data_IF_323615613667
#
_entry.id   IF_323615613667
#
_cell.length_a   1.000
_cell.length_b   1.000
_cell.length_c   1.000
_cell.angle_alpha   90.00
_cell.angle_beta   90.00
_cell.angle_gamma   90.00
#
_symmetry.space_group_name_H-M   'P 1'
#
loop_
_entity.id
_entity.type
_entity.pdbx_description
1 polymer ?
#
# COMPACT_ATOMS: atom_id res chain seq x y z
N UNK A 1 8.60 -9.79 23.31
CA UNK A 1 8.06 -10.73 22.18
C UNK A 1 8.56 -12.77 22.48
N UNK A 2 7.02 -13.30 22.51
CA UNK A 2 7.70 -14.76 22.42
C UNK A 2 7.20 -15.28 21.23
N UNK A 3 7.48 -16.96 21.38
CA UNK A 3 7.44 -17.10 19.81
C UNK A 3 5.97 -17.30 19.72
N UNK A 4 5.23 -17.57 20.17
CA UNK A 4 3.98 -17.62 20.28
C UNK A 4 2.88 -16.24 19.99
N UNK A 5 3.67 -15.09 20.33
CA UNK A 5 3.13 -13.91 20.10
C UNK A 5 3.38 -13.60 18.39
N UNK A 6 4.39 -14.05 18.17
CA UNK A 6 5.18 -14.09 16.96
C UNK A 6 4.17 -14.59 15.78
N UNK A 7 4.13 -16.10 15.93
CA UNK A 7 3.37 -16.80 15.00
C UNK A 7 1.65 -16.39 15.49
N UNK A 8 1.27 -15.43 16.40
CA UNK A 8 0.17 -14.53 16.05
C UNK A 8 0.37 -13.53 14.75
N UNK A 9 0.91 -13.16 15.17
CA UNK A 9 1.35 -11.89 14.27
C UNK A 9 1.42 -11.96 12.93
N UNK A 10 2.11 -13.00 12.53
CA UNK A 10 2.72 -13.12 11.30
C UNK A 10 1.26 -14.16 10.79
N UNK A 11 0.27 -14.59 11.28
CA UNK A 11 -0.61 -15.31 11.02
C UNK A 11 -1.61 -13.87 10.50
N UNK A 12 -1.53 -13.14 11.51
CA UNK A 12 -2.76 -11.79 11.18
C UNK A 12 -2.11 -11.22 10.14
N UNK A 13 -0.93 -10.70 9.84
CA UNK A 13 -0.40 -10.58 8.56
C UNK A 13 -1.08 -11.08 7.75
N UNK A 14 -1.04 -12.54 7.30
CA UNK A 14 -1.18 -13.21 5.93
C UNK A 14 -2.96 -13.36 6.15
N UNK A 15 -3.69 -12.67 7.10
CA UNK A 15 -5.32 -13.39 6.57
C UNK A 15 -5.16 -11.42 6.37
N UNK A 16 -4.49 -10.63 6.59
CA UNK A 16 -4.78 -9.34 5.80
C UNK A 16 -4.85 -8.99 4.57
N UNK A 17 -3.90 -9.94 4.01
CA UNK A 17 -3.91 -10.02 2.40
C UNK A 17 -4.03 -11.42 1.96
N UNK A 18 -5.35 -11.63 2.71
CA UNK A 18 -5.78 -13.14 2.59
C UNK A 18 -5.07 -14.37 1.66
N UNK A 19 -3.92 -14.68 2.58
CA UNK A 19 -3.18 -15.91 2.65
C UNK A 19 -3.18 -16.79 3.40
N UNK A 20 -3.10 -18.02 2.79
CA UNK A 20 -3.02 -19.17 3.56
C UNK A 20 -2.19 -19.17 5.11
N UNK A 21 -3.39 -19.50 6.59
CA UNK A 21 -2.24 -19.36 7.72
C UNK A 21 -1.43 -20.13 7.75
N UNK A 22 0.00 -20.81 8.27
CA UNK A 22 1.48 -20.94 8.14
C UNK A 22 0.58 -22.23 9.73
N UNK A 23 0.48 -23.28 9.45
CA UNK A 23 0.47 -24.28 10.30
C UNK A 23 2.12 -24.93 10.45
N UNK A 24 2.98 -24.55 9.86
CA UNK A 24 4.34 -25.10 9.84
C UNK A 24 5.26 -23.63 10.16
N UNK A 25 5.98 -23.65 11.21
CA UNK A 25 7.50 -22.36 11.00
C UNK A 25 7.93 -22.82 9.98
N UNK A 26 8.24 -21.50 8.93
CA UNK A 26 8.85 -21.73 7.56
C UNK A 26 10.53 -20.99 8.17
N UNK A 27 11.29 -20.72 6.52
CA UNK A 27 12.60 -19.67 7.12
C UNK A 27 11.89 -18.19 6.97
N UNK A 28 13.46 -17.16 7.17
CA UNK A 28 12.90 -16.17 7.69
C UNK A 28 13.37 -15.59 5.88
N UNK A 29 12.33 -15.15 5.33
CA UNK A 29 12.44 -14.33 3.83
C UNK A 29 13.05 -12.80 4.39
N UNK A 30 13.49 -12.37 2.80
CA UNK A 30 13.65 -10.98 2.60
C UNK A 30 12.57 -10.14 1.95
N UNK A 31 12.67 -9.11 3.07
CA UNK A 31 11.43 -8.35 1.92
C UNK A 31 12.45 -7.02 1.10
N UNK A 32 12.50 -7.10 -0.28
CA UNK A 32 12.90 -6.21 -0.89
C UNK A 32 12.39 -5.06 -1.73
N UNK A 33 11.31 -5.37 -1.83
CA UNK A 33 10.44 -4.58 -2.46
C UNK A 33 9.88 -3.27 -1.80
N UNK A 34 10.07 -2.10 -2.72
CA UNK A 34 9.70 -0.75 -2.20
C UNK A 34 8.80 0.23 -2.92
N UNK A 35 8.25 0.94 -2.52
CA UNK A 35 7.24 1.26 -3.11
C UNK A 35 7.03 3.24 -3.28
N UNK A 36 6.88 4.05 -4.29
CA UNK A 36 6.78 5.55 -4.43
C UNK A 36 4.66 5.51 -4.93
N UNK A 37 4.78 7.19 -4.48
CA UNK A 37 2.82 7.16 -4.72
C UNK A 37 3.54 8.27 -5.40
N UNK A 38 2.78 8.48 -6.53
CA UNK A 38 2.42 9.78 -7.84
C UNK A 38 1.24 9.87 -8.27
N UNK A 39 0.51 11.13 -7.88
CA UNK A 39 -0.51 11.46 -7.98
C UNK A 39 -0.78 12.93 -8.87
N UNK A 40 -1.67 12.37 -9.93
CA UNK A 40 -1.47 14.18 -10.78
C UNK A 40 -2.87 14.05 -10.97
N UNK A 41 -3.21 15.38 -10.28
CA UNK A 41 -4.63 15.98 -10.85
C UNK A 41 -5.31 16.87 -12.19
N UNK A 42 -5.83 16.08 -13.05
CA UNK A 42 -6.28 16.68 -14.20
C UNK A 42 -7.71 16.98 -14.33
N UNK A 43 -8.75 17.09 -12.91
CA UNK A 43 -10.12 16.98 -12.93
C UNK A 43 -10.58 15.50 -13.52
N UNK A 44 -11.46 15.41 -14.35
CA UNK A 44 -11.92 13.67 -14.82
C UNK A 44 -10.35 12.77 -15.33
N UNK A 45 -9.54 13.43 -15.96
CA UNK A 45 -8.56 12.66 -16.84
C UNK A 45 -7.55 12.44 -15.66
N UNK A 46 -7.14 12.92 -14.07
CA UNK A 46 -6.28 12.92 -13.59
C UNK A 46 -5.97 11.77 -13.51
N UNK A 47 -4.71 11.31 -12.64
CA UNK A 47 -3.81 9.85 -12.41
C UNK A 47 -3.50 9.82 -11.27
N UNK A 48 -3.29 8.64 -10.87
CA UNK A 48 -3.11 8.42 -9.49
C UNK A 48 -2.47 6.78 -9.75
N UNK A 49 -0.68 6.78 -9.42
CA UNK A 49 -0.31 5.73 -9.55
C UNK A 49 0.68 5.16 -8.74
N UNK A 50 0.86 4.11 -8.37
CA UNK A 50 1.79 3.56 -7.53
C UNK A 50 2.86 2.82 -7.91
N UNK A 51 4.36 3.17 -7.92
CA UNK A 51 5.33 2.48 -8.48
C UNK A 51 6.50 1.91 -7.72
N UNK A 52 6.72 0.69 -8.45
CA UNK A 52 7.88 0.17 -7.58
C UNK A 52 9.25 0.15 -8.15
N UNK A 53 10.28 1.13 -7.32
CA UNK A 53 11.81 0.36 -8.61
C UNK A 53 11.92 -0.74 -8.68
N UNK A 54 11.85 -1.76 -7.37
CA UNK A 54 12.18 -3.28 -8.04
C UNK A 54 10.44 -3.87 -8.21
N UNK A 55 10.30 -4.86 -8.93
CA UNK A 55 9.24 -5.59 -8.82
C UNK A 55 8.95 -6.61 -7.65
N UNK A 56 7.04 -6.47 -7.44
CA UNK A 56 6.93 -7.30 -6.45
C UNK A 56 7.56 -8.59 -6.52
N UNK A 57 8.37 -9.75 -5.92
CA UNK A 57 9.15 -10.77 -5.67
C UNK A 57 7.60 -11.40 -5.75
N UNK A 58 7.88 -13.23 -6.64
CA UNK A 58 6.63 -14.08 -6.71
C UNK A 58 7.03 -14.70 -4.84
N UNK A 59 5.72 -14.74 -4.36
CA UNK A 59 5.67 -15.12 -3.12
C UNK A 59 5.41 -13.59 -2.34
N UNK A 60 5.61 -12.56 -2.58
CA UNK A 60 4.99 -11.18 -2.17
C UNK A 60 3.61 -10.85 -2.47
N UNK A 61 3.07 -9.77 -1.14
CA UNK A 61 1.88 -8.96 -1.81
C UNK A 61 2.11 -8.08 -0.70
N UNK A 62 1.51 -6.93 -1.86
CA UNK A 62 1.69 -5.46 -1.20
C UNK A 62 0.29 -5.01 -0.68
N UNK A 63 0.19 -5.43 0.29
CA UNK A 63 -1.56 -4.81 1.04
C UNK A 63 -1.16 -2.74 1.02
N UNK A 64 -2.01 -2.25 0.23
CA UNK A 64 -1.92 -1.17 0.01
C UNK A 64 -3.03 -0.14 0.92
N UNK A 65 -2.59 0.80 1.50
CA UNK A 65 -3.74 1.66 2.58
C UNK A 65 -3.40 3.03 1.88
N UNK A 66 -4.69 3.89 1.64
CA UNK A 66 -4.42 5.37 1.14
C UNK A 66 -5.20 6.01 2.16
N UNK A 67 -4.66 7.71 2.15
CA UNK A 67 -5.57 8.43 2.81
C UNK A 67 -6.56 9.31 1.90
N UNK A 68 -7.66 9.99 2.50
CA UNK A 68 -8.35 11.09 1.84
C UNK A 68 -7.26 11.82 1.50
N UNK A 69 -7.84 12.95 0.46
CA UNK A 69 -6.62 13.97 0.45
C UNK A 69 -6.57 15.55 1.64
N UNK A 70 -5.32 15.51 2.33
CA UNK A 70 -5.39 15.59 3.37
C UNK A 70 -5.05 17.34 3.10
N UNK A 71 -4.63 17.95 3.69
CA UNK A 71 -3.62 19.67 3.76
C UNK A 71 -2.47 19.27 3.52
N UNK A 72 -1.40 20.04 2.96
CA UNK A 72 -0.60 20.30 2.80
C UNK A 72 0.80 20.20 3.40
N UNK A 73 0.36 21.04 4.84
CA UNK A 73 0.95 21.41 5.80
C UNK A 73 1.29 19.42 6.72
N UNK A 74 0.33 18.92 6.60
CA UNK A 74 0.33 17.35 7.12
C UNK A 74 1.56 16.86 6.98
N UNK A 75 2.43 16.30 7.91
CA UNK A 75 3.86 15.73 7.43
C UNK A 75 3.22 14.24 7.90
N UNK A 76 2.28 13.75 8.06
CA UNK A 76 1.91 12.28 8.34
C UNK A 76 0.79 11.72 9.03
N UNK A 77 0.31 10.82 8.19
CA UNK A 77 -0.99 10.50 8.66
C UNK A 77 -1.34 9.82 9.73
N UNK A 78 -2.24 10.31 11.23
CA UNK A 78 -2.49 9.69 11.80
C UNK A 78 -3.74 8.95 11.82
N UNK A 79 -4.10 7.49 11.71
CA UNK A 79 -5.19 7.03 11.35
C UNK A 79 -6.43 7.14 10.27
N UNK A 80 -5.93 7.88 9.39
CA UNK A 80 -6.62 8.14 8.47
C UNK A 80 -6.61 7.36 7.01
N UNK A 81 -5.92 6.18 6.62
CA UNK A 81 -5.62 5.50 5.85
C UNK A 81 -6.80 4.41 5.47
N UNK A 82 -7.48 4.06 5.09
CA UNK A 82 -8.22 3.12 4.47
C UNK A 82 -7.60 2.04 3.73
N UNK A 83 -7.96 0.28 3.95
CA UNK A 83 -7.79 0.02 3.00
C UNK A 83 -7.92 -0.08 1.44
N UNK A 84 -7.30 0.36 0.36
CA UNK A 84 -7.38 0.29 -1.30
C UNK A 84 -6.98 -0.82 -2.09
N UNK A 85 -6.01 -1.50 -2.04
CA UNK A 85 -6.10 -2.89 -3.05
C UNK A 85 -5.22 -3.72 -2.27
N UNK A 86 -5.17 -4.92 -2.82
CA UNK A 86 -3.67 -5.32 -2.41
C UNK A 86 -3.05 -5.95 -4.32
N UNK A 87 -1.75 -5.88 -4.30
CA UNK A 87 -0.83 -6.27 -5.56
C UNK A 87 -0.51 -7.27 -5.64
N UNK A 88 -0.23 -8.33 -6.39
CA UNK A 88 1.24 -8.98 -6.70
C UNK A 88 2.05 -9.11 -7.55
N UNK A 89 2.78 -10.14 -7.69
CA UNK A 89 4.32 -9.93 -8.75
C UNK A 89 3.18 -10.19 -10.16
N UNK A 90 2.29 -10.44 -10.51
CA UNK A 90 1.54 -10.19 -12.11
C UNK A 90 1.17 -8.63 -12.15
N UNK A 91 1.65 -7.23 -11.33
CA UNK A 91 1.00 -6.59 -11.23
C UNK A 91 2.49 -5.44 -11.70
N UNK A 92 2.24 -4.88 -12.97
CA UNK A 92 3.46 -4.28 -13.32
C UNK A 92 3.56 -2.73 -12.85
N UNK A 93 4.59 -2.44 -12.86
CA UNK A 93 4.87 -0.22 -12.52
C UNK A 93 5.19 0.35 -13.87
N UNK A 94 4.54 1.55 -13.63
CA UNK A 94 3.90 2.14 -12.32
C UNK A 94 2.41 1.60 -12.77
N UNK A 95 1.66 1.14 -11.46
CA UNK A 95 0.42 0.24 -11.34
C UNK A 95 -0.66 1.66 -10.85
N UNK A 96 -1.66 1.32 -12.06
CA UNK A 96 -2.77 2.47 -11.72
C UNK A 96 -3.60 1.99 -10.56
N UNK A 97 -3.67 2.86 -9.50
CA UNK A 97 -4.54 2.74 -8.65
C UNK A 97 -5.92 3.46 -8.31
N UNK A 98 -6.01 4.51 -9.35
CA UNK A 98 -7.16 5.33 -9.38
C UNK A 98 -8.64 4.51 -9.18
N UNK A 99 -8.80 3.99 -9.72
CA UNK A 99 -10.22 2.78 -9.70
C UNK A 99 -10.58 2.49 -8.48
N UNK A 100 -9.80 1.97 -7.92
CA UNK A 100 -9.76 1.23 -6.42
C UNK A 100 -9.59 2.74 -5.49
N UNK A 101 -9.10 3.15 -5.78
CA UNK A 101 -8.93 4.68 -4.40
C UNK A 101 -10.26 5.77 -4.51
N UNK A 102 -10.79 5.53 -5.83
CA UNK A 102 -12.14 6.30 -5.87
C UNK A 102 -13.31 5.00 -5.58
N UNK A 103 -13.08 3.83 -5.64
CA UNK A 103 -14.31 3.35 -4.84
C UNK A 103 -14.27 3.18 -3.91
N UNK A 104 -13.23 3.70 -3.05
CA UNK A 104 -13.24 4.21 -1.37
C UNK A 104 -13.40 5.26 -0.97
N UNK A 105 -13.09 6.88 -1.87
CA UNK A 105 -13.06 8.02 -1.49
C UNK A 105 -13.79 8.91 -2.39
N UNK A 106 -14.11 8.39 -3.62
CA UNK A 106 -14.76 8.87 -4.64
C UNK A 106 -13.92 9.89 -5.31
N UNK A 107 -14.31 10.84 -6.29
CA UNK A 107 -13.91 11.82 -7.13
C UNK A 107 -13.20 12.69 -6.91
N UNK A 108 -13.73 13.33 -5.52
CA UNK A 108 -13.43 14.54 -4.93
C UNK A 108 -12.01 14.94 -4.81
N UNK A 109 -10.93 14.22 -4.82
CA UNK A 109 -9.50 14.36 -5.24
C UNK A 109 -8.83 15.06 -6.30
N UNK A 110 -9.58 14.55 -7.78
CA UNK A 110 -9.33 15.59 -8.47
C UNK A 110 -9.52 16.84 -8.70
N UNK A 111 -10.19 17.81 -7.65
CA UNK A 111 -10.13 19.09 -7.42
C UNK A 111 -9.69 19.57 -6.27
N UNK A 112 -8.81 18.71 -5.68
CA UNK A 112 -8.11 18.87 -4.43
C UNK A 112 -6.93 19.18 -4.67
N UNK A 113 -6.55 20.10 -5.88
CA UNK A 113 -4.84 20.78 -6.12
C UNK A 113 -4.47 21.20 -4.99
N UNK A 114 -3.05 20.72 -4.52
CA UNK A 114 -2.21 21.15 -3.34
C UNK A 114 -2.64 20.19 -2.10
N UNK A 115 -3.51 19.58 -1.90
CA UNK A 115 -3.27 18.62 -0.73
C UNK A 115 -2.76 17.41 -1.21
N UNK A 116 -1.93 16.83 0.35
CA UNK A 116 -1.24 15.70 0.05
C UNK A 116 -2.27 14.45 0.10
N UNK A 117 -1.87 13.04 -0.53
CA UNK A 117 -2.68 12.09 -0.80
C UNK A 117 -1.10 10.95 0.30
N UNK A 118 -1.37 10.35 1.39
CA UNK A 118 -0.30 9.59 1.86
C UNK A 118 -0.89 7.80 1.51
N UNK A 119 0.40 7.16 1.03
CA UNK A 119 -0.25 5.95 1.30
C UNK A 119 0.93 4.90 2.29
N UNK A 120 0.50 3.80 3.10
CA UNK A 120 0.76 3.21 3.54
C UNK A 120 0.93 1.88 2.92
N UNK A 121 1.98 1.15 2.49
CA UNK A 121 2.63 0.26 1.98
C UNK A 121 2.70 -0.75 2.88
N UNK A 122 2.23 -2.03 3.18
CA UNK A 122 2.78 -3.20 4.33
C UNK A 122 3.18 -4.23 3.04
N UNK A 123 4.23 -4.91 2.69
CA UNK A 123 4.52 -5.67 2.10
C UNK A 123 4.72 -6.91 3.08
N UNK A 124 3.79 -7.99 2.53
CA UNK A 124 4.10 -9.32 3.45
C UNK A 124 4.37 -10.39 2.28
N UNK A 125 5.28 -11.28 3.36
CA UNK A 125 5.55 -12.34 2.71
C UNK A 125 4.62 -13.35 3.03
N UNK A 126 4.20 -14.38 2.04
CA UNK A 126 2.83 -15.41 1.79
C UNK A 126 3.64 -16.42 2.53
N UNK A 127 4.85 -16.86 2.61
CA UNK A 127 5.48 -18.50 3.37
C UNK A 127 5.51 -17.88 4.66
N UNK A 128 6.02 -16.61 5.39
CA UNK A 128 6.29 -16.77 6.83
C UNK A 128 5.34 -15.63 7.29
N UNK A 129 4.37 -14.83 6.60
CA UNK A 129 3.93 -13.86 7.07
C UNK A 129 4.48 -12.72 7.98
N UNK A 130 6.31 -12.59 7.40
CA UNK A 130 6.47 -11.21 7.65
C UNK A 130 6.43 -10.11 7.12
N UNK A 131 6.01 -8.64 7.82
CA UNK A 131 5.76 -7.78 7.08
C UNK A 131 6.75 -6.76 7.10
N UNK A 132 6.95 -5.57 6.04
CA UNK A 132 7.62 -4.63 6.34
C UNK A 132 6.37 -3.34 5.91
N UNK A 133 6.42 -2.53 6.56
CA UNK A 133 5.73 -1.02 6.57
C UNK A 133 6.54 -0.15 6.23
N UNK A 134 5.98 0.72 5.14
CA UNK A 134 6.50 1.58 4.30
C UNK A 134 5.31 3.10 4.06
N UNK A 135 5.55 4.21 4.77
CA UNK A 135 4.90 5.35 4.66
C UNK A 135 5.04 6.38 3.74
N UNK A 136 4.29 6.56 2.21
CA UNK A 136 5.09 7.63 1.62
C UNK A 136 3.75 9.00 1.38
N UNK A 137 4.46 9.73 0.81
CA UNK A 137 3.40 11.19 0.68
C UNK A 137 3.58 11.27 -0.69
N UNK A 138 2.07 11.03 -1.26
CA UNK A 138 2.23 11.84 -2.67
C UNK A 138 1.46 13.34 -2.86
N UNK A 139 2.26 14.34 -3.26
CA UNK A 139 1.62 15.82 -3.20
C UNK A 139 1.06 15.98 -4.63
N UNK A 140 -0.75 16.09 -4.23
CA UNK A 140 -1.89 15.93 -5.57
C UNK A 140 -1.04 17.65 -6.10
N UNK A 141 -0.65 17.10 -7.33
CA UNK A 141 0.17 18.15 -8.26
C UNK A 141 -1.09 18.52 -9.83
N UNK A 142 -0.76 19.84 -9.68
CA UNK A 142 -2.29 19.73 -11.03
C UNK A 142 -1.25 19.68 -12.63
N UNK A 143 -1.79 18.88 -13.25
CA UNK A 143 -1.50 18.36 -14.54
C UNK A 143 -0.81 19.81 -15.21
#
# INVERSE_FOLDING_TARGET
>A
MTGHQMYISCNQNLNKVTAALITTPGSIPSITSEASVNVNAAGAAGTMTLQFPTAIVVGELMYVRMSPPLSAGLKSPKNVCKFVTILNDTNVSPFDVKAAYELVYGVGWQTAVGNKIFAEISVVDTASGLTTQYTLGGDVIAA
#
